data_IF_487766376535
#
_entry.id   IF_487766376535
#
_cell.length_a   1.000
_cell.length_b   1.000
_cell.length_c   1.000
_cell.angle_alpha   90.00
_cell.angle_beta   90.00
_cell.angle_gamma   90.00
#
_symmetry.space_group_name_H-M   'P 1'
#
loop_
_entity.id
_entity.type
_entity.pdbx_description
1 polymer ?
#
# COMPACT_ATOMS: atom_id res chain seq x y z
N UNK A 1 19.85 -8.89 -15.46
CA UNK A 1 19.17 -10.19 -15.16
C UNK A 1 19.11 -10.80 -13.69
N UNK A 2 20.61 -10.89 -13.06
CA UNK A 2 20.68 -11.35 -11.50
C UNK A 2 20.18 -10.15 -10.77
N UNK A 3 20.42 -8.79 -11.03
CA UNK A 3 19.90 -7.56 -10.35
C UNK A 3 18.61 -7.65 -10.61
N UNK A 4 18.18 -7.81 -11.63
CA UNK A 4 16.38 -7.46 -11.74
C UNK A 4 15.70 -8.80 -10.77
N UNK A 5 16.53 -9.94 -10.78
CA UNK A 5 15.87 -10.90 -9.68
C UNK A 5 15.61 -10.79 -8.42
N UNK A 6 16.92 -9.98 -8.11
CA UNK A 6 17.31 -9.79 -6.63
C UNK A 6 16.83 -8.55 -6.39
N UNK A 7 16.01 -7.65 -7.13
CA UNK A 7 15.34 -6.49 -6.72
C UNK A 7 13.96 -6.41 -6.60
N UNK A 8 13.68 -7.46 -7.47
CA UNK A 8 11.73 -8.31 -7.15
C UNK A 8 12.17 -9.16 -5.99
N UNK A 9 12.89 -10.00 -5.97
CA UNK A 9 12.79 -10.27 -4.38
C UNK A 9 12.71 -9.29 -3.34
N UNK A 10 13.45 -8.34 -3.17
CA UNK A 10 13.12 -7.39 -2.15
C UNK A 10 12.00 -6.46 -2.15
N UNK A 11 10.81 -6.52 -3.50
CA UNK A 11 10.23 -5.71 -3.45
C UNK A 11 9.11 -6.45 -2.32
N UNK A 12 9.31 -8.13 -2.98
CA UNK A 12 8.13 -9.30 -2.23
C UNK A 12 8.56 -8.85 -0.99
N UNK A 13 9.79 -9.26 -0.45
CA UNK A 13 9.78 -9.27 1.11
C UNK A 13 9.50 -8.03 1.82
N UNK A 14 9.74 -7.07 1.30
CA UNK A 14 9.16 -5.39 1.91
C UNK A 14 7.42 -5.41 1.68
N UNK A 15 6.40 -6.01 0.55
CA UNK A 15 5.14 -6.12 0.71
C UNK A 15 4.33 -7.43 1.68
N UNK A 16 5.50 -8.18 1.57
CA UNK A 16 5.06 -9.14 2.57
C UNK A 16 5.42 -8.61 4.36
N UNK A 17 6.07 -7.94 4.60
CA UNK A 17 6.51 -7.50 5.89
C UNK A 17 5.31 -6.44 5.93
N UNK A 18 5.24 -5.51 4.91
CA UNK A 18 4.18 -4.74 5.22
C UNK A 18 2.55 -5.29 5.76
N UNK A 19 2.52 -5.98 4.68
CA UNK A 19 1.09 -7.00 4.89
C UNK A 19 0.76 -7.49 6.48
N UNK A 20 2.23 -8.53 6.69
CA UNK A 20 2.08 -8.79 8.08
C UNK A 20 1.96 -7.65 9.26
N UNK A 21 2.37 -6.58 9.18
CA UNK A 21 2.37 -5.96 9.97
C UNK A 21 0.43 -5.16 10.28
N UNK A 22 0.13 -5.02 8.91
CA UNK A 22 -1.24 -4.21 8.53
C UNK A 22 -2.28 -5.26 9.10
N UNK A 23 -2.00 -6.28 9.02
CA UNK A 23 -2.87 -8.07 9.60
C UNK A 23 -3.01 -7.58 10.92
N UNK A 24 -1.81 -6.89 11.79
CA UNK A 24 -1.74 -7.09 13.06
C UNK A 24 -1.90 -6.05 13.66
N UNK A 25 -2.42 -4.48 12.94
CA UNK A 25 -2.97 -3.26 13.23
C UNK A 25 -4.79 -3.71 13.20
N UNK A 26 -5.17 -4.96 12.48
CA UNK A 26 -6.79 -4.95 12.24
C UNK A 26 -7.24 -5.47 12.85
N UNK A 27 -7.11 -6.00 14.51
CA UNK A 27 -7.11 -6.66 15.05
C UNK A 27 -8.21 -8.00 14.77
N UNK A 28 -8.04 -8.31 13.36
CA UNK A 28 -9.00 -9.70 13.09
C UNK A 28 -8.29 -10.66 13.33
N UNK A 29 -8.98 -12.15 13.14
CA UNK A 29 -8.08 -13.16 13.25
C UNK A 29 -6.74 -13.41 12.82
N UNK A 30 -5.96 -13.86 13.76
CA UNK A 30 -4.16 -14.18 13.14
C UNK A 30 -4.19 -14.82 12.34
N UNK A 31 -5.14 -15.88 12.23
CA UNK A 31 -5.27 -16.77 11.02
C UNK A 31 -5.49 -16.39 9.72
N UNK A 32 -6.43 -15.07 9.72
CA UNK A 32 -6.67 -14.64 8.47
C UNK A 32 -5.62 -14.13 7.66
N UNK A 33 -5.34 -14.39 6.32
CA UNK A 33 -4.58 -13.46 5.68
C UNK A 33 -4.82 -12.29 4.38
N UNK A 34 -6.24 -12.86 3.92
CA UNK A 34 -7.23 -12.22 3.14
C UNK A 34 -7.23 -10.60 3.30
N UNK A 35 -7.67 -10.70 4.55
CA UNK A 35 -7.92 -9.31 5.13
C UNK A 35 -7.22 -7.85 5.28
N UNK A 36 -6.00 -8.49 5.21
CA UNK A 36 -4.59 -7.93 5.58
C UNK A 36 -3.87 -7.52 4.28
N UNK A 37 -4.52 -8.36 3.37
CA UNK A 37 -4.58 -7.91 1.40
C UNK A 37 -5.31 -6.99 0.94
N UNK A 38 -6.24 -7.04 1.63
CA UNK A 38 -7.37 -5.69 1.00
C UNK A 38 -7.07 -4.61 1.34
N UNK A 39 -6.88 -5.03 2.93
CA UNK A 39 -6.41 -3.34 3.80
C UNK A 39 -5.07 -2.65 2.87
N UNK A 40 -3.87 -3.69 2.81
CA UNK A 40 -2.55 -3.07 2.00
C UNK A 40 -2.84 -2.80 0.77
N UNK A 41 -3.81 -3.30 0.02
CA UNK A 41 -4.67 -3.24 -1.24
C UNK A 41 -5.07 -2.21 -1.29
N UNK A 42 -5.96 -1.89 -0.32
CA UNK A 42 -6.63 -0.32 -0.19
C UNK A 42 -5.73 0.92 -0.27
N UNK A 43 -4.75 0.82 0.59
CA UNK A 43 -3.85 1.25 1.02
C UNK A 43 -2.89 2.03 0.14
N UNK A 44 -2.42 1.22 -0.17
CA UNK A 44 -1.36 1.49 -1.47
C UNK A 44 -2.06 1.80 -2.58
N UNK A 45 -3.55 1.93 -3.25
CA UNK A 45 -4.33 2.71 -3.89
C UNK A 45 -4.26 3.77 -3.34
N UNK A 46 -4.73 4.44 -2.36
CA UNK A 46 -4.59 5.71 -2.05
C UNK A 46 -3.57 6.49 -1.62
N UNK A 47 -2.24 5.68 -1.74
CA UNK A 47 -0.80 6.51 -1.75
C UNK A 47 -0.82 6.93 -3.48
N UNK A 48 -1.07 5.77 -4.36
CA UNK A 48 -0.88 5.89 -5.55
C UNK A 48 -2.26 7.13 -6.48
N UNK A 49 -3.13 6.96 -5.33
CA UNK A 49 -4.02 7.93 -5.92
C UNK A 49 -3.49 9.53 -6.03
N UNK A 50 -3.05 9.23 -4.45
CA UNK A 50 -2.74 10.68 -4.14
C UNK A 50 -1.06 11.13 -5.06
N UNK A 51 -0.31 10.43 -5.00
CA UNK A 51 0.90 10.58 -5.95
C UNK A 51 0.17 10.81 -7.44
N UNK A 52 -0.27 10.37 -7.90
CA UNK A 52 -1.20 11.00 -9.53
C UNK A 52 -1.69 12.30 -9.21
N UNK A 53 -2.75 12.17 -8.22
CA UNK A 53 -2.62 13.86 -8.12
C UNK A 53 -1.98 14.92 -8.07
N UNK A 54 -1.11 14.67 -7.11
CA UNK A 54 0.04 15.62 -6.37
C UNK A 54 0.85 16.12 -8.24
N UNK A 55 1.18 14.65 -8.66
CA UNK A 55 1.72 14.74 -9.96
C UNK A 55 1.09 15.59 -11.16
N UNK A 56 -0.42 14.95 -11.09
CA UNK A 56 -1.42 16.03 -11.71
C UNK A 56 -1.19 17.65 -11.54
N UNK A 57 -1.66 17.85 -10.49
CA UNK A 57 -1.62 19.26 -9.75
C UNK A 57 -0.49 20.16 -9.54
N UNK A 58 1.10 19.77 -9.43
CA UNK A 58 2.20 20.07 -9.77
C UNK A 58 2.67 20.30 -11.07
N UNK A 59 2.22 19.51 -12.10
CA UNK A 59 3.31 19.44 -13.40
C UNK A 59 3.20 20.47 -13.81
N UNK A 60 4.46 20.75 -14.63
CA UNK A 60 4.37 22.18 -15.02
C UNK A 60 3.35 22.63 -16.75
N UNK A 61 3.21 21.25 -16.86
CA UNK A 61 2.17 21.08 -17.65
C UNK A 61 0.32 21.62 -17.99
N UNK A 62 0.14 21.94 -16.45
CA UNK A 62 -1.36 22.28 -16.05
C UNK A 62 -1.21 23.80 -16.70
N UNK A 63 -2.50 23.06 -17.14
CA UNK A 63 -2.80 24.51 -18.25
C UNK A 63 -3.63 24.02 -19.99
N UNK A 64 -2.53 23.04 -20.19
CA UNK A 64 -3.16 22.22 -21.29
C UNK A 64 -4.36 21.10 -21.26
N UNK A 65 -5.34 21.97 -21.62
CA UNK A 65 -6.70 21.33 -21.65
C UNK A 65 -6.31 20.01 -22.24
N UNK A 66 -6.94 19.03 -21.54
CA UNK A 66 -7.35 17.34 -22.36
C UNK A 66 -6.23 16.74 -21.92
N UNK A 67 -5.34 16.68 -20.97
CA UNK A 67 -4.61 15.37 -20.44
C UNK A 67 -5.17 13.68 -20.40
N UNK A 68 -6.24 14.15 -19.19
CA UNK A 68 -7.35 13.20 -18.98
C UNK A 68 -8.12 13.46 -18.43
N UNK A 69 -9.77 12.80 -18.98
CA UNK A 69 -10.95 12.82 -18.45
C UNK A 69 -11.05 12.26 -17.03
N UNK A 70 -11.83 12.41 -16.52
CA UNK A 70 -12.49 12.29 -14.71
C UNK A 70 -12.81 11.02 -14.72
N UNK A 71 -13.40 10.22 -16.06
CA UNK A 71 -13.92 8.42 -16.16
C UNK A 71 -12.23 7.86 -16.48
N UNK A 72 -11.64 8.45 -17.40
CA UNK A 72 -10.02 7.44 -17.24
C UNK A 72 -9.94 7.56 -15.80
N UNK A 73 -9.65 8.84 -15.19
CA UNK A 73 -8.81 8.93 -13.57
C UNK A 73 -9.19 7.64 -12.95
N UNK A 74 -10.32 7.41 -12.62
CA UNK A 74 -11.76 6.54 -12.12
C UNK A 74 -10.95 4.98 -12.20
N UNK A 75 -11.07 4.90 -13.85
CA UNK A 75 -10.67 3.31 -14.44
C UNK A 75 -9.00 3.10 -14.07
N UNK A 76 -8.53 4.43 -13.86
CA UNK A 76 -6.92 4.10 -13.73
C UNK A 76 -6.83 4.15 -12.32
N UNK A 77 -7.57 4.55 -11.74
CA UNK A 77 -7.64 4.04 -9.89
C UNK A 77 -8.12 2.83 -9.41
N UNK A 78 -9.33 2.39 -10.28
CA UNK A 78 -9.66 1.09 -9.74
C UNK A 78 -8.59 -0.18 -10.33
N UNK A 79 -8.45 0.35 -11.58
CA UNK A 79 -7.38 -0.84 -12.15
C UNK A 79 -5.88 -1.03 -11.22
N UNK A 80 -5.48 0.17 -10.73
CA UNK A 80 -4.06 0.08 -9.55
C UNK A 80 -4.87 -0.61 -8.33
N UNK A 81 -6.06 -0.21 -7.82
CA UNK A 81 -6.68 -1.00 -6.58
C UNK A 81 -6.40 -2.61 -7.14
N UNK A 82 -7.06 -2.72 -8.50
CA UNK A 82 -7.06 -4.40 -8.55
C UNK A 82 -5.87 -5.44 -8.50
N UNK A 83 -4.66 -4.13 -9.58
CA UNK A 83 -3.16 -4.75 -9.70
C UNK A 83 -2.91 -4.59 -8.34
N UNK A 84 -3.05 -3.87 -7.29
CA UNK A 84 -2.19 -3.64 -6.09
C UNK A 84 -2.96 -5.09 -5.29
N UNK A 85 -3.93 -5.08 -5.26
CA UNK A 85 -4.25 -6.80 -4.61
C UNK A 85 -3.84 -8.34 -4.76
N UNK A 86 -3.60 -8.24 -6.59
CA UNK A 86 -3.08 -8.87 -7.30
C UNK A 86 -1.58 -9.12 -6.56
N UNK A 87 -0.73 -7.80 -6.74
CA UNK A 87 0.56 -8.21 -6.21
C UNK A 87 0.95 -8.76 -4.61
N UNK A 88 -0.17 -7.74 -3.98
CA UNK A 88 -0.01 -8.05 -2.18
C UNK A 88 -0.44 -9.35 -2.15
N UNK A 89 -1.39 -10.23 -2.87
CA UNK A 89 -1.70 -11.83 -3.12
C UNK A 89 -0.51 -12.85 -3.49
N UNK A 90 0.48 -12.41 -4.23
CA UNK A 90 1.55 -12.83 -4.87
C UNK A 90 2.56 -12.91 -3.90
N UNK A 91 2.79 -11.23 -3.04
CA UNK A 91 3.92 -11.12 -1.89
C UNK A 91 3.97 -12.06 -1.20
N UNK A 92 2.40 -12.52 -0.44
CA UNK A 92 2.44 -13.70 0.41
C UNK A 92 2.05 -15.04 0.15
N UNK A 93 2.22 -15.71 -1.20
CA UNK A 93 1.86 -16.59 -1.68
C UNK A 93 3.08 -17.56 -1.14
N UNK A 94 4.20 -17.15 -0.99
CA UNK A 94 5.50 -17.93 -0.48
C UNK A 94 5.10 -18.33 1.41
N UNK A 95 4.65 -19.39 1.48
CA UNK A 95 4.47 -19.66 3.00
C UNK A 95 5.70 -19.86 4.03
N UNK A 96 7.02 -19.98 3.30
CA UNK A 96 8.01 -19.97 3.80
C UNK A 96 8.54 -18.49 4.15
N UNK A 97 8.42 -17.67 3.24
CA UNK A 97 8.44 -16.26 3.44
C UNK A 97 7.69 -15.71 4.17
N UNK A 98 6.25 -16.08 4.23
CA UNK A 98 5.41 -15.48 4.66
C UNK A 98 5.40 -15.65 6.40
N UNK A 99 6.03 -16.94 6.90
CA UNK A 99 6.47 -17.00 8.28
C UNK A 99 7.64 -16.54 8.84
N UNK A 100 8.78 -16.30 8.11
CA UNK A 100 9.82 -15.54 8.39
C UNK A 100 9.42 -14.21 8.47
N UNK A 101 8.38 -13.43 8.01
CA UNK A 101 8.18 -12.39 8.06
C UNK A 101 7.35 -12.05 9.48
N UNK A 102 6.87 -13.10 9.58
CA UNK A 102 5.42 -13.38 10.97
C UNK A 102 6.13 -13.42 12.00
N UNK A 103 7.24 -14.44 12.13
CA UNK A 103 8.46 -14.70 13.49
C UNK A 103 9.19 -13.57 13.57
N UNK A 104 9.44 -12.92 12.34
CA UNK A 104 10.33 -11.72 12.47
C UNK A 104 9.58 -10.46 13.29
N UNK A 105 8.07 -10.38 13.31
CA UNK A 105 7.14 -9.25 13.99
C UNK A 105 7.13 -10.07 15.32
N UNK A 106 6.47 -10.67 15.45
CA UNK A 106 6.15 -11.79 16.38
C UNK A 106 7.25 -12.11 17.71
N UNK A 107 8.46 -12.00 17.29
CA UNK A 107 9.62 -12.26 17.72
C UNK A 107 10.09 -10.61 18.76
N UNK A 108 9.51 -9.86 18.10
CA UNK A 108 9.82 -7.83 18.82
C UNK A 108 9.14 -7.60 19.94
N UNK A 109 10.27 -7.03 20.86
CA UNK A 109 9.24 -6.27 22.52
C UNK A 109 7.91 -6.13 21.54
N UNK A 110 6.97 -6.08 23.23
CA UNK A 110 5.55 -5.65 22.90
C UNK A 110 5.67 -4.04 22.51
N UNK A 111 6.61 -3.32 23.25
CA UNK A 111 7.41 -2.08 23.16
C UNK A 111 7.66 -1.90 21.16
N UNK A 112 8.18 -3.00 20.86
CA UNK A 112 8.38 -2.60 19.39
C UNK A 112 7.79 -2.53 18.44
N UNK A 113 7.11 -3.38 18.78
CA UNK A 113 5.64 -4.03 18.13
C UNK A 113 4.51 -2.81 17.71
N UNK A 114 4.60 -2.11 18.97
CA UNK A 114 3.75 -1.06 19.69
C UNK A 114 3.99 0.13 18.33
N UNK A 115 5.34 0.53 18.84
CA UNK A 115 6.13 1.28 17.84
C UNK A 115 5.58 1.51 16.65
N UNK A 116 6.04 -0.03 15.91
CA UNK A 116 5.74 -0.14 14.20
C UNK A 116 4.17 0.00 14.06
N UNK A 117 3.43 -0.40 14.61
CA UNK A 117 1.82 -0.56 14.46
C UNK A 117 1.52 1.06 14.35
N UNK A 118 1.75 1.51 15.84
CA UNK A 118 1.46 3.19 15.30
C UNK A 118 1.60 3.79 14.42
N UNK A 119 3.52 3.43 13.94
CA UNK A 119 4.12 4.76 13.29
C UNK A 119 3.75 4.33 11.70
N UNK A 120 3.09 3.09 11.56
CA UNK A 120 2.68 2.45 9.95
C UNK A 120 0.79 2.81 9.79
N UNK A 121 0.43 2.94 11.09
CA UNK A 121 -1.16 3.64 11.65
C UNK A 121 -1.21 5.10 11.79
N UNK A 122 -0.48 5.50 11.62
CA UNK A 122 0.02 7.39 11.34
C UNK A 122 0.37 7.57 10.24
N UNK A 123 0.98 6.64 9.41
CA UNK A 123 1.72 7.03 7.90
C UNK A 123 0.24 6.67 7.05
N UNK A 124 -0.32 5.81 7.48
CA UNK A 124 -1.54 5.39 6.62
C UNK A 124 -2.73 6.43 6.78
N UNK A 125 -2.64 7.21 8.05
CA UNK A 125 -3.73 8.00 8.31
C UNK A 125 -3.57 9.34 7.43
N UNK A 126 -1.75 9.86 7.73
CA UNK A 126 -1.47 11.11 7.19
C UNK A 126 -1.90 10.61 5.33
N UNK A 127 -1.71 9.35 4.43
CA UNK A 127 -2.19 9.50 3.33
C UNK A 127 -3.42 9.50 3.22
N UNK A 128 -4.10 8.96 3.95
CA UNK A 128 -5.66 9.32 3.46
C UNK A 128 -6.07 10.86 3.86
N UNK A 129 -5.76 11.14 4.81
CA UNK A 129 -6.42 12.70 4.72
C UNK A 129 -5.50 13.88 3.63
N UNK A 130 -4.22 13.20 3.02
CA UNK A 130 -3.75 13.87 2.10
C UNK A 130 -4.62 13.48 0.66
N UNK A 131 -5.26 12.31 0.48
CA UNK A 131 -5.84 12.21 -0.75
C UNK A 131 -7.36 12.86 -0.56
N UNK A 132 -7.82 12.67 0.86
CA UNK A 132 -9.39 13.37 1.18
C UNK A 132 -9.20 15.05 0.77
N UNK A 133 -7.83 15.76 1.32
CA UNK A 133 -7.72 17.27 1.04
C UNK A 133 -7.87 17.22 0.01
N UNK A 134 -7.13 16.37 -0.59
CA UNK A 134 -6.74 16.40 -2.41
C UNK A 134 -8.23 16.96 -2.91
N UNK A 135 -9.10 16.06 -2.60
CA UNK A 135 -10.22 15.59 -3.48
C UNK A 135 -11.38 16.63 -3.19
N UNK A 136 -11.09 17.27 -2.20
CA UNK A 136 -12.28 18.28 -1.30
C UNK A 136 -11.86 19.44 -1.48
N UNK A 137 -10.59 20.20 -1.84
CA UNK A 137 -9.79 21.40 -2.39
C UNK A 137 -9.56 21.51 -3.33
N UNK A 138 -9.92 20.71 -4.64
CA UNK A 138 -9.60 20.80 -6.02
C UNK A 138 -10.98 20.13 -7.03
N UNK A 139 -12.09 19.78 -6.31
CA UNK A 139 -13.52 20.17 -6.73
C UNK A 139 -14.36 21.60 -7.01
#
# INVERSE_FOLDING_TARGET
MKTTIEKGEAVSMFLCKAHVVIKNLLAWDKREKYPGVVAGAFWLNMVMQSIVYFAYTYSPFNGREGLLDLDTIKVLALSAFAFSVIIFYFSIRNEEKYQQEEYWFTNKSEEEQTFIKVSVGCFMLITFFTGVISVVYHT
#
